data_IF_033749885741
#
_entry.id   IF_033749885741
#
_cell.length_a   1.000
_cell.length_b   1.000
_cell.length_c   1.000
_cell.angle_alpha   90.00
_cell.angle_beta   90.00
_cell.angle_gamma   90.00
#
_symmetry.space_group_name_H-M   'P 1'
#
loop_
_entity.id
_entity.type
_entity.pdbx_description
1 polymer ?
#
# COMPACT_ATOMS: atom_id res chain seq x y z
N UNK A 1 22.42 -14.07 0.52
CA UNK A 1 22.86 -13.15 -0.01
C UNK A 1 21.70 -13.15 -1.15
N UNK A 2 20.98 -12.45 -1.67
CA UNK A 2 20.69 -12.55 -3.39
C UNK A 2 21.93 -12.24 -4.35
N UNK A 3 22.07 -13.00 -5.19
CA UNK A 3 22.95 -13.69 -6.31
C UNK A 3 23.75 -12.55 -7.06
N UNK A 4 23.11 -10.97 -6.82
CA UNK A 4 23.30 -9.99 -7.28
C UNK A 4 23.70 -8.73 -6.35
N UNK A 5 23.43 -8.65 -4.97
CA UNK A 5 23.17 -7.91 -4.00
C UNK A 5 22.72 -7.06 -3.98
N UNK A 6 21.16 -7.05 -5.14
CA UNK A 6 19.89 -6.19 -5.16
C UNK A 6 19.17 -6.00 -4.31
N UNK A 7 18.85 -4.67 -4.05
CA UNK A 7 17.76 -4.52 -2.80
C UNK A 7 16.07 -4.59 -3.40
N UNK A 8 15.30 -5.44 -2.68
CA UNK A 8 14.12 -5.85 -3.68
C UNK A 8 12.82 -5.36 -2.60
N UNK A 9 11.90 -4.56 -3.01
CA UNK A 9 10.89 -3.75 -2.81
C UNK A 9 9.80 -5.34 -3.41
N UNK A 10 8.87 -4.69 -2.06
CA UNK A 10 7.57 -6.05 -2.33
C UNK A 10 6.52 -5.52 -2.00
N UNK A 11 5.55 -5.63 -3.30
CA UNK A 11 4.33 -4.56 -3.69
C UNK A 11 3.26 -5.48 -3.37
N UNK A 12 2.34 -4.65 -2.60
CA UNK A 12 1.18 -5.14 -2.70
C UNK A 12 0.18 -4.75 -3.38
N UNK A 13 0.33 -4.97 -4.47
CA UNK A 13 -0.14 -3.91 -5.73
C UNK A 13 -1.85 -4.10 -5.30
N UNK A 14 -2.82 -5.04 -4.96
CA UNK A 14 -4.18 -5.25 -4.64
C UNK A 14 -4.32 -5.70 -3.40
N UNK A 15 -5.71 -5.16 -3.25
CA UNK A 15 -6.06 -6.09 -1.57
C UNK A 15 -7.61 -6.41 -1.90
N UNK A 16 -7.96 -7.20 -1.08
CA UNK A 16 -9.32 -7.77 -1.05
C UNK A 16 -10.29 -6.43 -1.30
N UNK A 17 -11.42 -6.33 -2.46
CA UNK A 17 -12.11 -5.71 -2.44
C UNK A 17 -11.85 -4.40 -2.82
N UNK A 18 -10.85 -4.38 -3.84
CA UNK A 18 -10.16 -3.50 -4.51
C UNK A 18 -9.82 -2.16 -4.48
N UNK A 19 -9.01 -1.75 -4.50
CA UNK A 19 -8.08 -0.17 -3.66
C UNK A 19 -8.33 0.87 -5.06
N UNK A 20 -8.49 0.90 -6.21
CA UNK A 20 -8.60 2.03 -7.59
C UNK A 20 -9.77 1.41 -8.19
N UNK A 21 -10.55 0.31 -8.67
CA UNK A 21 -11.02 -0.03 -9.34
C UNK A 21 -11.07 -0.43 -10.87
N UNK A 22 -9.38 -0.50 -10.88
CA UNK A 22 -8.05 -0.85 -11.84
C UNK A 22 -8.18 -2.66 -11.78
N UNK A 23 -7.66 -3.13 -12.87
CA UNK A 23 -7.19 -4.27 -12.39
C UNK A 23 -6.34 -4.95 -11.48
N UNK A 24 -5.48 -3.71 -11.73
CA UNK A 24 -4.53 -3.59 -10.64
C UNK A 24 -4.55 -3.96 -9.44
N UNK A 25 -5.52 -2.99 -8.47
CA UNK A 25 -6.14 -2.89 -7.27
C UNK A 25 -6.99 -4.19 -6.70
N UNK A 26 -7.59 -5.07 -7.94
CA UNK A 26 -7.64 -6.40 -7.78
C UNK A 26 -8.58 -6.88 -9.01
N UNK A 27 -9.34 -6.23 -9.02
CA UNK A 27 -10.34 -5.87 -10.28
C UNK A 27 -10.96 -4.84 -11.02
N UNK A 28 -10.88 -4.76 -12.26
CA UNK A 28 -11.95 -3.93 -13.15
C UNK A 28 -13.32 -3.47 -12.38
N UNK A 29 -13.73 -2.68 -11.72
CA UNK A 29 -15.03 -2.74 -11.59
C UNK A 29 -15.09 -3.09 -9.61
N UNK A 30 -13.84 -3.11 -8.87
CA UNK A 30 -13.90 -3.30 -7.61
C UNK A 30 -13.39 -2.05 -7.06
N UNK A 31 -13.92 -1.45 -5.80
CA UNK A 31 -14.17 -0.24 -4.71
C UNK A 31 -14.17 -0.84 -3.29
N UNK A 32 -14.12 -2.00 -3.28
CA UNK A 32 -14.98 -2.52 -1.60
C UNK A 32 -14.03 -2.20 -0.71
N UNK A 33 -12.74 -2.15 -1.05
CA UNK A 33 -11.95 -1.94 0.15
C UNK A 33 -12.45 -0.67 1.10
N UNK A 34 -12.57 0.41 0.45
CA UNK A 34 -12.97 1.48 1.07
C UNK A 34 -13.92 1.31 1.98
N UNK A 35 -13.50 1.89 3.46
CA UNK A 35 -15.14 1.96 4.21
C UNK A 35 -15.50 0.20 4.44
N UNK A 36 -14.55 -0.68 4.78
CA UNK A 36 -15.04 -2.06 4.86
C UNK A 36 -13.97 -2.73 6.11
N UNK A 37 -14.60 -3.19 7.18
CA UNK A 37 -13.95 -3.21 8.43
C UNK A 37 -13.23 -4.98 7.94
N UNK A 38 -14.52 -5.69 7.47
CA UNK A 38 -13.73 -6.93 6.86
C UNK A 38 -12.24 -6.90 5.75
N UNK A 39 -12.37 -5.91 5.29
CA UNK A 39 -11.48 -5.95 4.00
C UNK A 39 -10.18 -5.38 4.32
N UNK A 40 -10.68 -4.61 5.60
CA UNK A 40 -9.28 -3.86 6.31
C UNK A 40 -8.55 -5.13 7.69
N UNK A 41 -9.55 -6.03 7.69
CA UNK A 41 -8.50 -7.47 8.97
C UNK A 41 -7.70 -8.19 7.99
N UNK A 42 -8.42 -8.27 6.64
CA UNK A 42 -7.21 -9.35 5.78
C UNK A 42 -5.91 -8.63 5.33
N UNK A 43 -5.57 -7.18 4.81
CA UNK A 43 -4.41 -7.03 4.75
C UNK A 43 -3.42 -7.47 5.88
N UNK A 44 -3.39 -6.94 7.27
CA UNK A 44 -2.88 -7.66 7.72
C UNK A 44 -1.94 -8.78 8.11
N UNK A 45 -2.93 -9.79 7.74
CA UNK A 45 -2.67 -11.18 7.54
C UNK A 45 -1.61 -11.08 6.14
N UNK A 46 -1.52 -10.64 5.13
CA UNK A 46 -0.73 -10.63 3.86
C UNK A 46 0.59 -9.55 4.21
N UNK A 47 0.26 -8.96 5.41
CA UNK A 47 1.52 -8.22 5.70
C UNK A 47 2.41 -9.02 6.50
N UNK A 48 1.67 -9.91 7.61
CA UNK A 48 2.21 -10.81 8.52
C UNK A 48 2.90 -12.15 7.73
N UNK A 49 2.19 -12.57 6.60
CA UNK A 49 2.94 -13.51 5.67
C UNK A 49 4.43 -13.01 4.75
N UNK A 50 4.04 -11.25 4.66
CA UNK A 50 5.39 -10.94 3.69
C UNK A 50 6.24 -10.64 4.66
N UNK A 51 6.41 -10.10 6.34
CA UNK A 51 7.33 -10.15 7.12
C UNK A 51 7.91 -11.76 7.52
N UNK A 52 7.29 -12.63 7.69
CA UNK A 52 7.27 -14.31 7.66
C UNK A 52 8.43 -14.85 6.50
N UNK A 53 7.67 -14.14 5.21
CA UNK A 53 9.05 -14.61 4.43
C UNK A 53 9.98 -13.99 4.02
N UNK A 54 10.41 -12.71 4.67
CA UNK A 54 11.18 -11.85 4.27
C UNK A 54 12.48 -12.08 5.64
N UNK A 55 11.87 -12.65 6.82
CA UNK A 55 12.51 -13.15 7.77
C UNK A 55 13.38 -14.73 7.76
N UNK A 56 12.53 -15.34 7.08
CA UNK A 56 12.89 -16.99 6.85
C UNK A 56 13.62 -16.93 5.80
N UNK A 57 13.90 -15.63 4.53
CA UNK A 57 15.23 -15.77 3.65
C UNK A 57 16.66 -15.38 4.15
N UNK A 58 16.43 -14.95 5.54
CA UNK A 58 17.81 -14.75 6.15
C UNK A 58 18.52 -13.23 5.51
N UNK A 59 17.87 -12.66 5.12
CA UNK A 59 18.60 -11.22 4.89
C UNK A 59 17.35 -10.06 5.11
N UNK A 60 16.70 -9.94 5.56
CA UNK A 60 15.90 -8.77 5.68
C UNK A 60 16.17 -7.61 5.46
N UNK A 61 17.26 -7.10 5.68
CA UNK A 61 18.14 -6.02 4.78
C UNK A 61 17.95 -5.73 4.11
N UNK A 62 17.51 -6.52 2.89
CA UNK A 62 17.60 -6.47 1.23
C UNK A 62 16.19 -6.34 0.94
N UNK A 63 15.49 -6.23 1.74
CA UNK A 63 13.53 -5.70 1.50
C UNK A 63 13.49 -4.75 1.88
N UNK A 64 12.49 -4.20 1.24
CA UNK A 64 11.14 -3.16 1.56
C UNK A 64 9.78 -3.44 1.06
N UNK A 65 9.47 -3.40 2.27
CA UNK A 65 7.76 -3.91 2.09
C UNK A 65 7.35 -2.29 1.29
N UNK A 66 6.20 -2.55 0.15
CA UNK A 66 4.95 -1.43 -0.19
C UNK A 66 3.79 -1.93 0.15
N UNK A 67 2.82 -1.19 1.11
CA UNK A 67 1.84 -2.22 1.16
C UNK A 67 0.39 -1.85 0.92
N UNK A 68 0.93 -1.17 -0.42
CA UNK A 68 -0.55 -0.40 -0.72
C UNK A 68 0.39 0.32 -2.13
N UNK A 69 -0.52 0.06 -3.01
CA UNK A 69 -0.49 1.01 -4.80
C UNK A 69 -1.41 1.00 -5.46
N UNK A 70 -1.40 2.71 -5.34
CA UNK A 70 -1.95 3.67 -5.96
C UNK A 70 -3.54 3.73 -5.48
N UNK A 71 -3.64 3.60 -4.02
CA UNK A 71 -5.24 3.91 -3.86
C UNK A 71 -6.36 5.19 -4.51
N UNK A 72 -7.55 4.86 -4.45
CA UNK A 72 -8.07 5.40 -5.56
C UNK A 72 -9.60 5.35 -4.85
N UNK A 73 -10.19 6.60 -4.42
CA UNK A 73 -11.95 5.98 -4.19
C UNK A 73 -12.39 7.07 -5.01
N UNK A 74 -12.03 7.71 -6.11
CA UNK A 74 -13.08 8.07 -6.93
C UNK A 74 -13.11 7.48 -8.28
N UNK A 75 -14.38 7.37 -7.95
CA UNK A 75 -15.07 6.52 -10.00
C UNK A 75 -14.76 6.83 -10.99
N UNK A 76 -14.53 8.77 -10.90
CA UNK A 76 -14.39 8.83 -12.20
C UNK A 76 -12.75 9.10 -12.52
N UNK A 77 -12.37 7.91 -13.50
CA UNK A 77 -11.40 7.55 -13.53
C UNK A 77 -10.71 8.67 -14.72
N UNK A 78 -11.08 9.39 -15.11
CA UNK A 78 -10.72 10.88 -16.03
C UNK A 78 -9.63 11.22 -15.08
N UNK A 79 -9.62 11.28 -13.52
CA UNK A 79 -8.62 11.85 -13.01
C UNK A 79 -7.77 10.97 -11.98
N UNK A 80 -8.10 9.65 -12.57
CA UNK A 80 -6.57 9.00 -12.12
C UNK A 80 -5.08 9.56 -12.28
N UNK A 81 -4.55 9.46 -11.03
CA UNK A 81 -3.16 9.93 -11.42
C UNK A 81 -2.81 11.32 -10.94
N UNK A 82 -3.99 11.80 -10.40
CA UNK A 82 -4.18 13.38 -9.79
C UNK A 82 -4.52 13.04 -8.77
N UNK A 83 -4.37 14.64 -7.84
CA UNK A 83 -5.07 14.46 -6.43
C UNK A 83 -6.28 14.61 -6.37
N UNK A 84 -7.16 14.53 -7.13
CA UNK A 84 -8.77 14.72 -7.41
C UNK A 84 -8.90 12.80 -7.21
N UNK A 85 -8.27 11.93 -7.53
CA UNK A 85 -8.18 10.19 -7.53
C UNK A 85 -8.90 10.05 -5.81
N UNK A 86 -7.91 10.70 -5.20
CA UNK A 86 -8.55 10.39 -3.66
C UNK A 86 -9.06 11.65 -2.91
N UNK A 87 -10.30 10.90 -2.38
CA UNK A 87 -11.13 11.76 -1.47
C UNK A 87 -10.37 11.94 -0.12
N UNK A 88 -10.77 12.93 0.65
CA UNK A 88 -10.21 13.20 2.24
C UNK A 88 -10.74 11.64 3.22
N UNK A 89 -11.90 11.14 3.01
CA UNK A 89 -12.01 10.14 3.46
C UNK A 89 -11.40 8.56 3.57
N UNK A 90 -10.92 8.99 1.80
CA UNK A 90 -10.28 7.72 1.12
C UNK A 90 -8.69 7.87 1.48
N UNK A 91 -8.19 9.11 2.01
CA UNK A 91 -6.80 9.25 2.45
C UNK A 91 -7.13 9.05 4.02
N UNK A 92 -8.05 9.52 4.54
CA UNK A 92 -8.51 9.26 6.15
C UNK A 92 -8.19 7.40 6.52
N UNK A 93 -8.73 6.91 5.79
CA UNK A 93 -9.16 5.13 5.73
C UNK A 93 -7.36 4.87 5.42
N UNK A 94 -6.32 5.09 4.05
CA UNK A 94 -5.41 4.90 4.40
C UNK A 94 -4.74 5.22 5.20
N UNK A 95 -4.63 6.46 5.88
CA UNK A 95 -3.84 6.67 7.01
C UNK A 95 -4.12 5.75 8.11
N UNK A 96 -5.54 5.16 8.35
CA UNK A 96 -5.82 4.10 9.51
C UNK A 96 -4.85 3.14 8.48
N UNK A 97 -5.16 2.75 7.69
CA UNK A 97 -4.31 1.17 7.00
C UNK A 97 -2.83 1.43 7.23
N UNK A 98 -2.54 2.53 7.18
CA UNK A 98 -0.61 2.88 7.52
C UNK A 98 -0.51 2.77 8.64
N UNK A 99 -0.56 3.05 9.77
CA UNK A 99 -1.17 3.06 11.34
C UNK A 99 -0.61 1.46 11.67
N UNK A 100 -1.97 0.74 11.29
CA UNK A 100 -2.10 -0.54 11.56
C UNK A 100 -0.52 -1.58 10.78
N UNK A 101 -0.24 -1.31 9.51
CA UNK A 101 0.90 -1.92 8.85
C UNK A 101 2.19 -1.76 10.07
N UNK A 102 2.31 -0.42 10.39
CA UNK A 102 3.83 0.10 11.16
C UNK A 102 3.48 -0.61 12.56
N UNK A 103 2.27 -0.73 12.69
CA UNK A 103 1.69 -1.46 14.00
C UNK A 103 2.62 -2.69 14.35
N UNK A 104 2.44 -3.80 13.60
CA UNK A 104 2.46 -5.03 12.71
C UNK A 104 4.17 -4.73 12.76
N UNK A 105 4.75 -4.07 11.67
CA UNK A 105 5.96 -3.82 11.53
C UNK A 105 6.98 -3.79 12.72
N UNK A 106 6.48 -2.71 13.41
CA UNK A 106 6.81 -2.65 14.59
C UNK A 106 7.22 -3.82 16.13
N UNK A 107 6.27 -4.53 15.99
CA UNK A 107 5.71 -5.96 16.40
C UNK A 107 7.03 -6.90 16.23
N UNK A 108 7.83 -6.58 15.35
CA UNK A 108 8.80 -7.63 14.65
C UNK A 108 10.17 -6.65 14.93
N UNK A 109 10.72 -7.37 16.03
CA UNK A 109 11.80 -6.67 15.65
C UNK A 109 13.10 -6.93 14.89
N UNK A 110 13.25 -5.84 13.78
CA UNK A 110 13.98 -6.07 12.52
C UNK A 110 14.11 -5.02 11.52
N UNK A 111 15.20 -4.27 11.56
CA UNK A 111 15.68 -3.49 10.94
C UNK A 111 15.40 -3.08 9.28
N UNK A 112 14.14 -2.80 9.22
CA UNK A 112 13.59 -2.48 7.51
C UNK A 112 12.76 -1.70 7.27
N UNK A 113 12.81 -1.49 5.76
CA UNK A 113 12.57 0.15 5.47
C UNK A 113 11.36 -0.06 4.74
N UNK A 114 9.54 0.52 5.65
CA UNK A 114 8.33 0.09 5.18
C UNK A 114 8.11 1.60 3.74
N UNK A 115 7.89 1.84 2.67
CA UNK A 115 7.46 2.90 1.77
C UNK A 115 6.18 2.19 1.98
N UNK A 116 5.74 3.57 1.13
CA UNK A 116 4.13 3.84 0.93
C UNK A 116 4.29 4.50 -0.72
N UNK A 117 3.44 4.62 -2.04
CA UNK A 117 3.18 4.86 -3.01
C UNK A 117 2.12 6.02 -3.09
N UNK A 118 1.95 6.91 -3.15
CA UNK A 118 0.57 7.87 -3.53
C UNK A 118 0.82 8.33 -4.82
N UNK A 119 -0.40 8.75 -4.85
CA UNK A 119 -0.76 9.41 -6.17
C UNK A 119 -0.31 10.43 -6.38
N UNK A 120 0.77 11.06 -6.88
CA UNK A 120 1.58 12.20 -7.54
C UNK A 120 0.71 13.46 -7.24
N UNK A 121 1.33 14.02 -5.80
CA UNK A 121 1.48 15.37 -5.10
C UNK A 121 1.65 16.02 -6.50
N UNK A 122 1.52 16.72 -7.69
CA UNK A 122 2.56 18.11 -7.98
C UNK A 122 2.30 19.05 -7.14
N UNK A 123 3.54 19.72 -7.31
CA UNK A 123 3.53 20.64 -6.00
C UNK A 123 3.04 21.94 -6.68
N UNK A 124 2.23 22.13 -5.78
CA UNK A 124 1.30 23.30 -5.98
C UNK A 124 1.98 24.81 -6.48
N UNK A 125 1.72 25.02 -7.73
CA UNK A 125 1.84 26.62 -7.55
C UNK A 125 1.18 27.44 -7.62
N UNK A 126 1.33 28.06 -6.40
CA UNK A 126 0.64 29.29 -5.51
C UNK A 126 1.36 30.08 -6.37
N UNK A 127 0.75 31.15 -7.71
CA UNK A 127 1.22 32.49 -8.32
C UNK A 127 1.27 33.58 -6.86
N UNK A 128 2.21 33.98 -6.59
CA UNK A 128 2.54 35.64 -5.55
C UNK A 128 1.74 36.74 -6.20
#
# INVERSE_FOLDING_TARGET
MTSHGMHIILDVHGLPGGINGLTIGEAAGHWGWFRNQTHFEHPTQVIDAIIAFIQNFGHPESYTIESLNEPADNRNLSVFGTPAALSDNGAAWILKYIHAVLDCVASVNISFTHRFTHNDLAPSTTPS
#
